data_IF_807681510907
#
_entry.id   IF_807681510907
#
_cell.length_a   1.000
_cell.length_b   1.000
_cell.length_c   1.000
_cell.angle_alpha   90.00
_cell.angle_beta   90.00
_cell.angle_gamma   90.00
#
_symmetry.space_group_name_H-M   'P 1'
#
loop_
_entity.id
_entity.type
_entity.pdbx_description
1 polymer ?
#
# COMPACT_ATOMS: atom_id res chain seq x y z
N UNK A 1 -15.97 1.31 -2.98
CA UNK A 1 -15.43 -0.27 -2.62
C UNK A 1 -14.61 -0.73 -2.04
N UNK A 2 -14.80 -1.16 -0.84
CA UNK A 2 -13.60 -0.98 0.08
C UNK A 2 -12.65 -1.91 -0.47
N UNK A 3 -11.14 -1.44 -0.64
CA UNK A 3 -9.83 -1.49 -1.50
C UNK A 3 -8.97 -2.28 -0.37
N UNK A 4 -8.32 -3.11 -0.37
CA UNK A 4 -7.77 -4.25 0.91
C UNK A 4 -5.97 -4.24 -0.19
N UNK A 5 -4.85 -3.95 0.81
CA UNK A 5 -3.93 -4.34 0.29
C UNK A 5 -3.08 -4.64 1.37
N UNK A 6 -2.15 -5.53 1.05
CA UNK A 6 -1.50 -6.16 2.34
C UNK A 6 0.09 -5.29 2.42
N UNK A 7 0.60 -4.88 3.07
CA UNK A 7 1.83 -4.43 3.51
C UNK A 7 2.55 -5.74 3.68
N UNK A 8 3.47 -5.60 2.62
CA UNK A 8 4.57 -6.80 2.29
C UNK A 8 5.82 -6.99 2.99
N UNK A 9 6.08 -5.95 3.78
CA UNK A 9 7.11 -5.75 5.06
C UNK A 9 6.30 -6.32 6.58
N UNK A 10 5.36 -5.95 7.11
CA UNK A 10 4.73 -6.09 8.54
C UNK A 10 3.67 -7.40 8.35
N UNK A 11 3.31 -7.41 6.68
CA UNK A 11 2.05 -8.13 6.90
C UNK A 11 0.59 -7.07 7.04
N UNK A 12 1.09 -6.47 7.44
CA UNK A 12 -0.71 -5.46 7.94
C UNK A 12 -1.56 -5.68 6.93
N UNK A 13 -2.97 -5.88 7.38
CA UNK A 13 -3.84 -5.52 6.36
C UNK A 13 -4.20 -3.81 6.02
N UNK A 14 -4.02 -3.62 5.17
CA UNK A 14 -4.57 -1.63 5.14
C UNK A 14 -5.54 -1.95 4.58
N UNK A 15 -6.98 -1.20 5.24
CA UNK A 15 -8.17 -1.14 4.69
C UNK A 15 -8.70 0.15 4.26
N UNK A 16 -8.97 0.47 2.99
CA UNK A 16 -9.54 1.66 2.53
C UNK A 16 -10.89 1.83 1.72
N UNK A 17 -11.34 2.97 1.70
CA UNK A 17 -12.78 2.96 1.31
C UNK A 17 -12.69 3.07 -0.14
N UNK A 18 -11.89 3.71 -0.49
CA UNK A 18 -11.84 3.89 -2.06
C UNK A 18 -9.67 4.12 -2.48
N UNK A 19 -9.61 4.16 -3.60
CA UNK A 19 -7.75 4.50 -3.78
C UNK A 19 -7.10 5.49 -3.63
N UNK A 20 -7.86 6.69 -3.46
CA UNK A 20 -6.74 8.02 -2.44
C UNK A 20 -6.82 7.92 -1.59
N UNK A 21 -7.93 7.03 -0.88
CA UNK A 21 -7.92 6.44 0.42
C UNK A 21 -6.57 6.00 1.37
N UNK A 22 -6.72 4.72 0.33
CA UNK A 22 -5.72 3.75 0.10
C UNK A 22 -3.74 4.02 -0.32
N UNK A 23 -3.79 5.65 -0.74
CA UNK A 23 -2.82 6.01 -1.34
C UNK A 23 -2.47 6.34 -0.10
N UNK A 24 -2.98 7.43 0.92
CA UNK A 24 -3.52 8.19 1.80
C UNK A 24 -2.71 7.31 3.22
N UNK A 25 -3.03 5.69 3.37
CA UNK A 25 -3.42 5.00 4.32
C UNK A 25 -1.54 4.42 4.12
N UNK A 26 -1.21 4.23 3.06
CA UNK A 26 0.01 3.51 2.59
C UNK A 26 1.12 3.84 2.95
N UNK A 27 0.80 5.61 2.78
CA UNK A 27 2.03 6.88 2.40
C UNK A 27 2.00 6.60 3.89
N UNK A 28 1.24 7.06 4.79
CA UNK A 28 1.44 7.14 6.63
C UNK A 28 1.89 5.84 6.80
N UNK A 29 1.35 4.83 6.89
CA UNK A 29 1.97 3.40 6.46
C UNK A 29 3.42 3.68 6.80
N UNK A 30 3.61 3.14 5.57
CA UNK A 30 5.22 3.35 5.03
C UNK A 30 6.20 4.49 5.55
N UNK A 31 5.73 5.74 6.31
CA UNK A 31 6.22 6.74 6.89
C UNK A 31 6.17 6.04 8.06
N UNK A 32 5.70 6.13 8.81
CA UNK A 32 5.59 4.80 9.96
C UNK A 32 6.63 3.89 9.69
N UNK A 33 6.77 3.27 9.40
CA UNK A 33 8.34 2.15 9.16
C UNK A 33 9.47 2.87 8.47
N UNK A 34 9.30 3.84 7.71
CA UNK A 34 10.42 4.76 7.15
C UNK A 34 11.15 5.63 8.42
N UNK A 35 10.59 5.67 9.40
CA UNK A 35 11.07 6.51 10.60
C UNK A 35 11.71 5.36 11.04
N UNK A 36 12.00 4.66 11.28
CA UNK A 36 12.81 3.12 11.80
C UNK A 36 14.02 2.92 10.52
N UNK A 37 13.94 3.32 9.67
CA UNK A 37 15.29 2.87 8.77
C UNK A 37 15.03 3.88 7.31
N UNK A 38 14.93 4.96 7.48
CA UNK A 38 14.99 5.87 6.29
C UNK A 38 14.76 5.58 5.00
N UNK A 39 13.32 4.71 4.78
CA UNK A 39 13.33 3.95 3.71
C UNK A 39 12.30 4.30 2.94
N UNK A 40 12.69 4.74 1.67
CA UNK A 40 11.46 4.92 0.52
C UNK A 40 9.68 4.85 1.05
N UNK A 41 9.38 5.94 0.99
CA UNK A 41 7.86 6.12 0.90
C UNK A 41 7.36 5.74 -0.73
N UNK A 42 6.05 4.43 -0.64
CA UNK A 42 5.85 4.42 -2.45
C UNK A 42 5.25 5.45 -2.69
N UNK A 43 5.52 5.87 -3.93
CA UNK A 43 4.60 6.76 -4.58
C UNK A 43 3.52 6.86 -4.69
N UNK A 44 2.54 7.37 -4.99
CA UNK A 44 0.95 6.61 -5.14
C UNK A 44 0.39 6.04 -6.72
N UNK A 45 1.58 6.35 -7.87
CA UNK A 45 1.49 5.44 -8.86
C UNK A 45 2.35 4.26 -8.53
N UNK A 46 2.87 4.02 -7.60
CA UNK A 46 3.75 2.67 -7.51
C UNK A 46 2.81 1.23 -7.01
N UNK A 47 1.71 2.33 -5.81
CA UNK A 47 0.62 1.50 -5.03
C UNK A 47 -0.62 1.63 -5.76
N UNK A 48 -1.14 2.30 -6.69
CA UNK A 48 -1.97 2.09 -7.62
C UNK A 48 -2.21 1.00 -9.01
N UNK A 49 -0.35 0.98 -9.01
CA UNK A 49 0.21 -0.07 -10.29
C UNK A 49 0.03 -1.44 -9.34
N UNK A 50 0.14 -1.56 -8.34
CA UNK A 50 0.38 -2.79 -7.44
C UNK A 50 -1.04 -3.00 -7.28
N UNK A 51 -1.78 -2.50 -6.97
CA UNK A 51 -3.74 -2.08 -6.90
C UNK A 51 -4.31 -3.19 -8.28
N UNK A 52 -3.88 -2.54 -9.46
CA UNK A 52 -4.33 -2.63 -10.56
C UNK A 52 -3.49 -4.18 -11.47
N UNK A 53 -1.95 -4.18 -10.96
CA UNK A 53 -1.41 -5.88 -11.33
C UNK A 53 -1.46 -6.74 -10.55
N UNK A 54 -1.89 -6.23 -9.38
CA UNK A 54 -2.23 -7.59 -8.28
C UNK A 54 -3.33 -8.53 -8.81
N UNK A 55 -3.93 -8.29 -9.74
CA UNK A 55 -5.23 -9.42 -10.19
C UNK A 55 -4.36 -10.31 -11.29
N UNK A 56 -3.22 -10.56 -11.12
CA UNK A 56 -2.86 -11.38 -12.09
C UNK A 56 -1.19 -12.47 -11.35
N UNK A 57 -1.50 -12.90 -10.03
CA UNK A 57 -0.36 -13.93 -9.63
C UNK A 57 -1.30 -14.94 -9.06
N UNK A 58 -2.38 -15.66 -9.73
CA UNK A 58 -2.48 -17.29 -8.97
C UNK A 58 -2.24 -17.77 -10.62
N UNK A 59 -1.50 -18.52 -10.12
CA UNK A 59 -0.44 -19.50 -10.64
C UNK A 59 0.45 -20.53 -10.19
#
# INVERSE_FOLDING_TARGET
MTIRMPCKRCKEMIVAVDEDDLVRQVEEHARDHGSAHGKHVPKRQHILRHLRGGEHRHG
#
